data_IF_476071700611
#
_entry.id   IF_476071700611
#
_cell.length_a   1.000
_cell.length_b   1.000
_cell.length_c   1.000
_cell.angle_alpha   90.00
_cell.angle_beta   90.00
_cell.angle_gamma   90.00
#
_symmetry.space_group_name_H-M   'P 1'
#
loop_
_entity.id
_entity.type
_entity.pdbx_description
1 polymer ?
#
# COMPACT_ATOMS: atom_id res chain seq x y z
N UNK A 1 -5.14 -21.46 -23.66
CA UNK A 1 -6.61 -20.88 -22.75
C UNK A 1 -6.90 -19.68 -22.13
N UNK A 2 -7.53 -18.97 -23.49
CA UNK A 2 -7.94 -17.61 -23.20
C UNK A 2 -9.09 -17.64 -21.89
N UNK A 3 -8.37 -16.71 -21.06
CA UNK A 3 -9.17 -16.60 -20.05
C UNK A 3 -9.80 -14.91 -20.23
N UNK A 4 -11.08 -14.96 -19.87
CA UNK A 4 -12.20 -14.10 -20.16
C UNK A 4 -11.96 -13.18 -19.53
N UNK A 5 -11.92 -12.14 -19.93
CA UNK A 5 -11.83 -10.34 -19.68
C UNK A 5 -11.85 -10.22 -18.32
N UNK A 6 -11.68 -10.08 -17.47
CA UNK A 6 -11.95 -9.79 -15.97
C UNK A 6 -13.36 -7.83 -16.10
N UNK A 7 -13.86 -8.51 -15.85
CA UNK A 7 -15.36 -7.00 -15.84
C UNK A 7 -15.29 -6.29 -14.72
N UNK A 8 -15.30 -5.11 -15.04
CA UNK A 8 -15.83 -4.00 -13.85
C UNK A 8 -16.37 -4.91 -12.80
N UNK A 9 -16.57 -4.35 -11.61
CA UNK A 9 -17.39 -4.60 -10.16
C UNK A 9 -18.50 -3.74 -10.38
N UNK A 10 -19.55 -4.07 -9.68
CA UNK A 10 -21.01 -3.06 -9.76
C UNK A 10 -20.34 -2.00 -9.35
N UNK A 11 -21.01 -1.37 -9.67
CA UNK A 11 -21.27 0.17 -9.79
C UNK A 11 -19.82 0.95 -10.24
N UNK A 12 -18.84 0.54 -10.23
CA UNK A 12 -17.18 0.79 -10.81
C UNK A 12 -17.15 1.23 -12.16
N UNK A 13 -16.24 2.38 -12.42
CA UNK A 13 -16.81 3.21 -13.64
C UNK A 13 -15.04 3.57 -13.77
N UNK A 14 -14.66 3.44 -15.47
CA UNK A 14 -13.63 3.97 -15.97
C UNK A 14 -13.87 5.87 -16.47
N UNK A 15 -12.93 6.34 -15.66
CA UNK A 15 -12.94 7.99 -16.29
C UNK A 15 -11.74 7.74 -17.20
N UNK A 16 -11.79 8.37 -18.75
CA UNK A 16 -11.23 8.55 -19.86
C UNK A 16 -10.61 9.85 -19.89
N UNK A 17 -9.52 10.75 -19.65
CA UNK A 17 -9.12 11.84 -19.98
C UNK A 17 -8.29 12.06 -20.67
N UNK A 18 -8.66 12.77 -21.69
CA UNK A 18 -7.50 12.71 -23.35
C UNK A 18 -7.18 13.99 -22.74
N UNK A 19 -5.95 14.04 -23.21
CA UNK A 19 -4.79 15.29 -23.49
C UNK A 19 -3.77 15.01 -24.45
N UNK A 20 -3.54 15.94 -25.32
CA UNK A 20 -2.78 16.49 -26.67
C UNK A 20 -2.93 14.52 -27.10
N UNK A 21 -1.87 13.67 -27.08
CA UNK A 21 -1.31 12.28 -27.77
C UNK A 21 -1.41 11.68 -26.54
N UNK A 22 -2.05 12.01 -25.78
CA UNK A 22 -2.31 11.14 -24.28
C UNK A 22 -4.02 10.26 -23.60
N UNK A 23 -4.78 9.66 -23.46
CA UNK A 23 -5.14 9.09 -22.52
C UNK A 23 -5.08 8.18 -20.99
N UNK A 24 -4.99 9.27 -20.12
CA UNK A 24 -5.39 8.61 -18.82
C UNK A 24 -6.64 7.87 -18.73
N UNK A 25 -6.27 7.18 -18.28
CA UNK A 25 -7.66 6.62 -17.77
C UNK A 25 -7.47 5.94 -16.30
N UNK A 26 -8.62 6.14 -15.42
CA UNK A 26 -8.58 5.82 -14.13
C UNK A 26 -9.80 5.16 -13.47
N UNK A 27 -9.53 4.17 -13.16
CA UNK A 27 -10.47 3.07 -12.43
C UNK A 27 -10.69 3.95 -11.22
N UNK A 28 -12.50 3.98 -11.11
CA UNK A 28 -13.20 4.48 -9.88
C UNK A 28 -14.16 3.24 -9.53
N UNK A 29 -13.91 3.60 -8.01
CA UNK A 29 -15.12 2.72 -7.69
C UNK A 29 -16.39 3.17 -7.42
N UNK A 30 -17.70 2.35 -6.86
CA UNK A 30 -18.71 2.58 -6.67
C UNK A 30 -18.76 4.54 -5.28
N UNK A 31 -17.96 4.65 -4.58
CA UNK A 31 -17.66 6.22 -4.11
C UNK A 31 -17.26 6.96 -4.78
N UNK A 32 -16.70 6.68 -6.18
CA UNK A 32 -15.95 7.34 -7.14
C UNK A 32 -14.49 7.88 -7.16
N UNK A 33 -14.08 7.13 -5.67
CA UNK A 33 -12.50 7.19 -5.01
C UNK A 33 -11.82 6.20 -6.50
N UNK A 34 -10.74 7.00 -6.56
CA UNK A 34 -9.91 6.52 -7.79
C UNK A 34 -8.50 5.15 -6.79
N UNK A 35 -9.08 4.39 -7.83
CA UNK A 35 -8.28 2.66 -7.58
C UNK A 35 -6.90 2.30 -7.98
N UNK A 36 -6.70 2.88 -9.29
CA UNK A 36 -5.95 2.75 -9.85
C UNK A 36 -5.62 3.21 -11.48
N UNK A 37 -4.96 3.88 -11.93
CA UNK A 37 -4.52 4.69 -13.09
C UNK A 37 -3.48 4.46 -14.17
N UNK A 38 -3.84 4.29 -15.27
CA UNK A 38 -2.80 3.89 -16.80
C UNK A 38 -3.36 5.12 -17.48
N UNK A 39 -2.02 4.67 -18.32
CA UNK A 39 -1.79 5.45 -19.59
C UNK A 39 -2.01 4.78 -20.95
N UNK A 40 -2.35 5.13 -22.06
CA UNK A 40 -2.34 5.36 -23.51
C UNK A 40 -2.18 6.07 -23.94
N UNK A 41 -0.88 5.83 -24.67
CA UNK A 41 -0.44 6.87 -25.97
C UNK A 41 -1.03 6.51 -27.22
N UNK A 42 -2.12 8.16 -27.74
CA UNK A 42 -2.57 8.27 -29.47
C UNK A 42 -1.58 7.81 -30.16
N UNK A 43 -1.80 7.42 -31.64
CA UNK A 43 -0.92 7.58 -32.57
C UNK A 43 -1.05 9.14 -32.84
N UNK A 44 -2.30 10.05 -32.95
CA UNK A 44 -2.15 11.17 -33.08
C UNK A 44 -2.63 12.04 -32.12
N UNK A 45 -2.15 13.52 -31.76
CA UNK A 45 -2.46 14.32 -30.88
C UNK A 45 -4.76 14.60 -31.37
N UNK A 46 -4.96 14.68 -30.05
CA UNK A 46 -6.74 14.67 -30.21
C UNK A 46 -6.51 16.13 -30.50
N UNK A 47 -7.48 17.55 -30.74
CA UNK A 47 -7.65 18.84 -30.30
C UNK A 47 -8.47 18.64 -29.29
N UNK A 48 -7.76 19.39 -28.65
CA UNK A 48 -8.46 20.04 -26.88
C UNK A 48 -8.49 18.82 -26.08
N UNK A 49 -9.19 19.13 -25.02
CA UNK A 49 -9.47 18.08 -23.54
C UNK A 49 -10.75 17.34 -23.78
N UNK A 50 -10.82 16.10 -23.42
CA UNK A 50 -11.96 15.26 -23.32
C UNK A 50 -12.10 14.80 -22.54
N UNK A 51 -13.24 14.67 -21.87
CA UNK A 51 -13.35 13.39 -20.58
C UNK A 51 -14.59 13.07 -20.49
N UNK A 52 -14.76 11.76 -20.59
CA UNK A 52 -15.84 10.26 -20.42
C UNK A 52 -15.82 9.52 -19.49
N UNK A 53 -17.20 9.26 -19.02
CA UNK A 53 -16.82 8.31 -17.97
C UNK A 53 -17.70 6.82 -18.51
N UNK A 54 -16.90 5.36 -18.15
CA UNK A 54 -17.83 4.55 -19.04
C UNK A 54 -18.46 3.64 -17.96
N UNK A 55 -19.91 3.25 -17.42
CA UNK A 55 -19.47 2.02 -16.65
C UNK A 55 -19.09 0.30 -17.45
N UNK A 56 -19.09 0.11 -18.48
CA UNK A 56 -18.32 -0.82 -18.98
C UNK A 56 -17.28 -0.68 -20.33
N UNK A 57 -16.69 -1.39 -20.08
CA UNK A 57 -15.38 -1.94 -21.34
C UNK A 57 -15.60 -1.23 -22.48
N UNK A 58 -17.21 -2.18 -22.95
CA UNK A 58 -17.64 -2.33 -24.01
C UNK A 58 -18.08 -1.16 -24.78
N UNK A 59 -17.90 -0.12 -24.16
CA UNK A 59 -18.71 1.48 -24.11
C UNK A 59 -17.41 2.34 -24.60
N UNK A 60 -16.01 1.80 -24.68
CA UNK A 60 -14.53 2.69 -25.25
C UNK A 60 -14.59 1.98 -26.64
N UNK A 61 -14.91 2.44 -27.35
CA UNK A 61 -15.06 2.57 -29.18
C UNK A 61 -13.78 1.88 -29.76
N UNK A 62 -12.81 2.68 -29.33
CA UNK A 62 -11.36 3.10 -29.55
C UNK A 62 -10.92 1.53 -29.10
N UNK A 63 -10.58 0.30 -29.95
CA UNK A 63 -10.00 -0.74 -29.54
C UNK A 63 -8.74 -0.64 -28.25
N UNK A 64 -7.56 0.08 -28.99
CA UNK A 64 -6.71 -0.04 -28.73
C UNK A 64 -6.85 0.68 -26.77
N UNK A 65 -7.66 2.06 -26.81
CA UNK A 65 -7.67 2.30 -25.67
C UNK A 65 -8.79 1.19 -24.94
N UNK A 66 -9.31 0.43 -25.64
CA UNK A 66 -10.22 -0.79 -24.69
C UNK A 66 -9.31 -1.35 -24.28
N UNK A 67 -8.10 -2.26 -25.13
CA UNK A 67 -7.22 -3.09 -24.50
C UNK A 67 -6.25 -2.58 -23.18
N UNK A 68 -5.96 -1.24 -23.46
CA UNK A 68 -5.57 -0.24 -21.90
C UNK A 68 -6.29 -0.42 -21.18
N UNK A 69 -8.05 -0.12 -20.90
CA UNK A 69 -8.53 0.18 -20.47
C UNK A 69 -8.99 -1.85 -19.46
N UNK A 70 -8.88 -3.00 -20.32
CA UNK A 70 -9.07 -4.19 -20.05
C UNK A 70 -7.35 -4.33 -19.03
N UNK A 71 -6.46 -3.83 -19.55
CA UNK A 71 -5.26 -3.96 -18.97
C UNK A 71 -4.93 -3.24 -17.42
N UNK A 72 -5.80 -1.95 -17.33
CA UNK A 72 -5.74 -1.36 -16.07
C UNK A 72 -6.40 -2.14 -15.16
N UNK A 73 -7.58 -2.58 -15.07
CA UNK A 73 -8.67 -3.52 -14.96
C UNK A 73 -7.69 -4.81 -14.36
N UNK A 74 -7.11 -5.48 -15.40
CA UNK A 74 -6.23 -7.19 -15.32
C UNK A 74 -5.35 -6.69 -13.60
N UNK A 75 -4.16 -5.69 -13.99
CA UNK A 75 -3.23 -4.93 -12.98
C UNK A 75 -4.01 -4.76 -11.77
N UNK A 76 -4.57 -4.01 -12.00
CA UNK A 76 -5.86 -4.04 -10.43
C UNK A 76 -5.85 -4.65 -9.68
N UNK A 77 -6.31 -5.96 -10.57
CA UNK A 77 -6.64 -7.25 -9.66
C UNK A 77 -5.84 -7.62 -9.64
N UNK A 78 -4.71 -8.03 -9.82
CA UNK A 78 -3.43 -8.74 -9.60
C UNK A 78 -2.64 -8.13 -8.62
N UNK A 79 -3.02 -6.78 -8.74
CA UNK A 79 -2.02 -5.68 -7.17
C UNK A 79 -2.68 -6.19 -5.84
N UNK A 80 -4.41 -5.99 -6.16
CA UNK A 80 -5.13 -6.78 -4.66
C UNK A 80 -5.09 -7.70 -4.41
N UNK A 81 -5.19 -8.85 -5.53
CA UNK A 81 -4.39 -10.31 -4.92
C UNK A 81 -3.19 -10.94 -4.77
N UNK A 82 -1.88 -9.76 -4.94
CA UNK A 82 -0.46 -10.07 -4.38
C UNK A 82 -0.68 -9.41 -3.28
N UNK A 83 -1.35 -8.27 -2.45
CA UNK A 83 -1.38 -7.26 -1.40
C UNK A 83 -2.09 -8.49 -0.69
N UNK A 84 -3.15 -9.09 -0.70
CA UNK A 84 -4.23 -9.46 0.12
C UNK A 84 -3.02 -11.30 0.42
N UNK A 85 -2.14 -11.45 -0.83
CA UNK A 85 -1.50 -12.46 -0.45
C UNK A 85 -0.04 -12.21 0.71
N UNK A 86 0.07 -11.24 0.48
CA UNK A 86 1.23 -10.20 1.35
C UNK A 86 0.81 -10.93 2.96
N UNK A 87 -0.38 -9.99 3.20
CA UNK A 87 -1.22 -10.22 4.04
C UNK A 87 -1.45 -11.16 5.16
N UNK A 88 -1.88 -11.84 3.90
CA UNK A 88 -2.56 -13.13 4.67
C UNK A 88 -1.17 -13.95 4.87
N UNK A 89 -0.02 -14.03 4.89
CA UNK A 89 1.32 -14.72 4.99
C UNK A 89 1.53 -13.93 6.05
N UNK A 90 1.91 -12.66 6.25
CA UNK A 90 2.38 -12.00 7.24
C UNK A 90 0.95 -12.32 8.31
N UNK A 91 -0.51 -12.53 8.41
CA UNK A 91 -0.99 -12.95 9.39
C UNK A 91 -1.10 -14.65 9.59
N UNK A 92 -0.51 -14.98 8.89
CA UNK A 92 0.22 -16.84 9.29
C UNK A 92 1.34 -16.86 10.49
N UNK A 93 2.49 -15.75 10.03
CA UNK A 93 3.57 -15.58 10.42
C UNK A 93 3.26 -14.68 12.29
N UNK A 94 2.46 -14.08 12.28
CA UNK A 94 2.08 -13.23 13.78
C UNK A 94 0.66 -13.48 14.18
N UNK A 95 0.00 -14.68 14.26
CA UNK A 95 -1.32 -15.14 14.64
C UNK A 95 -1.72 -14.26 15.81
N UNK A 96 -0.95 -13.59 16.57
CA UNK A 96 -1.26 -12.87 18.04
C UNK A 96 -0.80 -11.95 18.27
N UNK A 97 -0.70 -11.52 16.64
CA UNK A 97 -0.96 -9.61 16.26
C UNK A 97 -1.15 -8.69 17.48
N UNK A 98 -2.94 -8.62 17.75
CA UNK A 98 -3.82 -8.18 18.61
C UNK A 98 -2.94 -7.93 20.04
N UNK A 99 -2.51 -8.85 20.81
CA UNK A 99 -2.34 -9.24 21.56
C UNK A 99 -1.18 -8.33 22.12
N UNK A 100 0.18 -8.79 21.42
CA UNK A 100 1.35 -8.01 20.83
C UNK A 100 1.10 -6.73 20.60
N UNK A 101 0.21 -5.88 20.35
CA UNK A 101 -0.18 -4.76 19.61
C UNK A 101 -0.32 -3.80 21.10
N UNK A 102 -1.47 -4.72 22.03
CA UNK A 102 -1.95 -4.03 22.90
C UNK A 102 -0.95 -4.48 24.53
N UNK A 103 -0.16 -4.97 24.29
CA UNK A 103 1.27 -5.39 24.69
C UNK A 103 2.49 -4.57 24.81
N UNK A 104 2.13 -4.06 23.63
CA UNK A 104 3.02 -2.85 22.62
C UNK A 104 2.72 -1.41 23.26
N UNK A 105 1.50 -1.49 23.29
CA UNK A 105 0.84 -0.14 23.91
C UNK A 105 0.85 0.28 25.07
N UNK A 106 1.04 -0.88 26.03
CA UNK A 106 1.29 -0.85 27.79
C UNK A 106 2.66 -0.66 27.58
N UNK A 107 3.45 -0.89 27.26
CA UNK A 107 5.34 -0.55 27.19
C UNK A 107 5.79 0.01 26.43
N UNK A 108 4.69 0.85 25.57
CA UNK A 108 5.09 2.34 24.90
C UNK A 108 3.93 3.38 24.89
N UNK A 109 3.56 4.02 25.49
CA UNK A 109 2.37 4.30 25.91
C UNK A 109 2.19 5.53 24.24
N UNK A 110 2.32 4.86 22.94
CA UNK A 110 2.60 5.47 21.74
C UNK A 110 1.38 5.92 21.61
N UNK A 111 1.16 7.14 20.56
CA UNK A 111 0.05 7.23 19.72
C UNK A 111 -0.51 6.86 19.05
N UNK A 112 0.30 6.01 18.25
CA UNK A 112 0.14 4.97 17.15
C UNK A 112 0.86 3.74 17.04
N UNK A 113 -0.07 2.34 16.91
CA UNK A 113 0.67 1.30 16.54
C UNK A 113 -0.66 0.53 15.03
N UNK A 114 -0.06 0.99 13.69
CA UNK A 114 -0.52 1.08 12.33
C UNK A 114 0.20 -0.28 12.29
N UNK A 115 -1.08 -1.04 10.56
CA UNK A 115 -0.67 -1.71 9.94
C UNK A 115 -0.82 -1.71 8.97
N UNK A 116 -0.21 -0.91 7.69
CA UNK A 116 -0.57 -0.99 6.37
C UNK A 116 -0.65 -1.82 5.24
N UNK A 117 -0.84 -1.86 3.71
CA UNK A 117 -0.12 -2.15 2.96
C UNK A 117 0.50 -0.93 2.16
N UNK A 118 1.58 -1.27 1.71
CA UNK A 118 2.63 -0.20 0.95
C UNK A 118 2.43 -0.63 -0.44
N UNK A 119 1.85 0.80 -1.14
CA UNK A 119 1.36 0.64 -2.31
C UNK A 119 2.24 0.45 -3.61
N UNK A 120 3.43 0.12 -3.39
CA UNK A 120 4.59 0.61 -4.46
C UNK A 120 4.98 -1.16 -4.30
N UNK A 121 5.33 -1.72 -2.92
CA UNK A 121 5.50 -2.85 -2.87
C UNK A 121 4.47 -3.53 -2.82
N UNK A 122 3.68 -3.37 -2.54
CA UNK A 122 2.46 -4.28 -2.24
C UNK A 122 2.59 -4.87 -0.86
N UNK A 123 3.26 -4.97 0.14
CA UNK A 123 3.82 -5.43 1.26
C UNK A 123 3.03 -4.93 2.98
N UNK A 124 2.84 -5.69 3.76
CA UNK A 124 2.83 -5.13 5.08
C UNK A 124 3.51 -3.90 5.87
N UNK A 125 3.76 -2.93 6.18
CA UNK A 125 3.80 -2.19 6.87
C UNK A 125 3.64 -1.97 7.89
N UNK A 126 4.55 -2.24 8.94
CA UNK A 126 4.67 -1.39 10.45
C UNK A 126 5.23 -0.40 10.48
N UNK A 127 3.73 0.81 11.64
CA UNK A 127 4.07 1.88 11.62
C UNK A 127 4.13 2.16 12.79
N UNK A 128 5.01 2.77 13.84
CA UNK A 128 4.97 2.93 15.30
C UNK A 128 5.20 4.16 15.46
N UNK A 129 4.41 5.32 16.04
CA UNK A 129 4.51 6.46 16.38
C UNK A 129 4.58 6.95 17.80
N UNK A 130 5.30 7.42 18.35
CA UNK A 130 4.90 7.97 19.77
C UNK A 130 5.72 9.56 20.12
N UNK A 131 5.42 10.15 21.04
CA UNK A 131 5.67 11.15 21.29
C UNK A 131 6.71 11.96 22.38
N UNK A 132 7.33 12.92 22.91
CA UNK A 132 7.91 13.11 24.18
C UNK A 132 8.44 11.93 24.90
N UNK A 133 7.95 11.30 25.88
CA UNK A 133 9.00 10.59 26.83
C UNK A 133 8.70 8.97 26.24
N UNK A 134 7.44 8.86 26.09
CA UNK A 134 7.06 7.65 24.89
C UNK A 134 7.66 7.43 23.50
N UNK A 135 8.34 8.39 23.06
CA UNK A 135 9.24 8.39 21.77
C UNK A 135 11.18 7.67 22.31
N UNK A 136 11.25 7.95 23.86
CA UNK A 136 12.51 7.67 24.34
C UNK A 136 12.22 6.45 24.56
N UNK A 137 11.00 5.63 24.98
CA UNK A 137 10.80 4.31 25.35
C UNK A 137 10.94 3.28 24.25
N UNK A 138 10.35 3.97 22.71
CA UNK A 138 10.24 3.47 21.88
C UNK A 138 11.54 3.02 21.14
N UNK A 139 12.56 4.37 21.09
CA UNK A 139 14.26 4.10 21.08
C UNK A 139 14.56 3.15 21.86
N UNK A 140 14.37 3.28 23.16
CA UNK A 140 15.01 2.12 23.79
C UNK A 140 14.57 0.77 23.92
N UNK A 141 13.26 0.31 23.50
CA UNK A 141 12.43 -0.91 22.95
C UNK A 141 13.44 -1.44 21.59
N UNK A 142 13.33 -0.02 20.69
CA UNK A 142 14.10 -0.93 19.14
C UNK A 142 15.62 -1.09 19.56
N UNK A 143 15.88 -0.47 20.38
CA UNK A 143 17.25 -0.47 20.81
C UNK A 143 18.26 -2.08 21.32
N UNK A 144 17.16 -2.50 21.96
CA UNK A 144 17.21 -3.69 22.49
C UNK A 144 16.90 -4.82 21.43
N UNK A 145 16.19 -4.41 20.48
CA UNK A 145 16.17 -5.81 19.23
C UNK A 145 16.84 -6.04 18.52
N UNK A 146 17.26 -6.72 18.41
CA UNK A 146 19.40 -6.87 17.87
C UNK A 146 19.22 -7.06 16.28
N UNK A 147 17.81 -6.95 15.49
CA UNK A 147 17.71 -6.41 13.94
C UNK A 147 17.34 -4.89 13.98
N UNK A 148 17.68 -4.10 14.98
CA UNK A 148 17.52 -2.43 14.43
C UNK A 148 18.70 -1.84 13.74
N UNK A 149 19.63 -2.68 13.97
CA UNK A 149 20.90 -1.97 13.68
C UNK A 149 21.83 -3.45 13.10
N UNK A 150 22.77 -2.77 11.87
CA UNK A 150 23.73 -3.43 11.42
C UNK A 150 24.62 -2.85 11.92
N UNK A 151 26.57 -3.40 11.06
CA UNK A 151 27.79 -2.59 11.60
C UNK A 151 27.66 -1.55 11.37
N UNK A 152 27.12 -1.37 9.78
CA UNK A 152 27.19 -0.07 9.15
C UNK A 152 25.96 0.95 9.84
N UNK A 153 25.32 0.94 10.44
CA UNK A 153 24.48 1.94 11.03
C UNK A 153 22.94 1.02 10.71
N UNK A 154 21.69 1.74 10.52
CA UNK A 154 20.62 1.52 10.47
C UNK A 154 20.33 0.39 9.81
N UNK A 155 19.43 -0.67 10.60
CA UNK A 155 19.22 -1.86 9.32
C UNK A 155 18.40 -1.54 8.47
N UNK A 156 18.69 -2.11 7.06
CA UNK A 156 17.66 -1.94 5.90
C UNK A 156 16.45 -2.32 6.42
N UNK A 157 15.49 -1.85 5.20
CA UNK A 157 13.99 -2.37 5.71
C UNK A 157 13.64 -1.26 7.23
N UNK A 158 14.24 -0.83 7.69
CA UNK A 158 13.57 0.18 8.78
C UNK A 158 13.99 1.72 9.09
N UNK A 159 13.17 2.31 8.83
CA UNK A 159 13.21 4.24 8.72
C UNK A 159 13.16 4.52 10.24
N UNK A 160 13.99 5.60 10.29
CA UNK A 160 13.30 6.55 11.94
C UNK A 160 13.10 7.85 11.48
N UNK A 161 12.22 8.38 11.63
CA UNK A 161 12.11 10.05 11.64
C UNK A 161 11.06 10.48 12.82
N UNK A 162 12.51 11.23 13.59
CA UNK A 162 11.84 12.36 14.50
C UNK A 162 11.86 13.85 13.79
N UNK A 163 10.72 14.37 14.28
CA UNK A 163 10.03 15.70 13.17
C UNK A 163 10.61 16.84 14.50
N UNK A 164 10.74 18.19 14.04
CA UNK A 164 10.94 18.61 15.04
C UNK A 164 9.91 19.43 15.93
N UNK A 165 8.49 18.58 16.18
CA UNK A 165 7.62 18.61 17.50
C UNK A 165 7.99 17.46 18.04
N UNK A 166 9.16 16.79 17.71
CA UNK A 166 9.43 15.48 18.90
C UNK A 166 8.18 14.37 18.85
N UNK A 167 7.67 14.05 17.57
CA UNK A 167 7.01 12.67 17.26
C UNK A 167 8.07 12.22 16.47
N UNK A 168 8.17 10.73 17.43
CA UNK A 168 8.90 9.72 16.68
C UNK A 168 7.95 8.89 15.57
N UNK A 169 8.17 8.62 14.73
CA UNK A 169 7.92 7.48 13.72
C UNK A 169 9.02 6.75 13.00
N UNK A 170 7.90 5.45 14.06
CA UNK A 170 9.15 4.53 13.17
C UNK A 170 8.23 3.58 12.16
N UNK A 171 8.78 3.21 10.76
CA UNK A 171 8.79 2.55 9.75
C UNK A 171 9.38 0.73 10.23
N UNK A 172 8.74 -0.05 9.36
CA UNK A 172 9.25 -1.74 9.65
C UNK A 172 8.71 -1.94 8.16
N UNK A 173 9.33 -2.97 7.19
CA UNK A 173 8.73 -3.30 6.30
C UNK A 173 8.66 -4.44 6.59
N UNK A 174 7.20 -5.44 5.73
CA UNK A 174 7.39 -6.66 5.95
C UNK A 174 8.15 -7.74 6.88
N UNK A 175 9.70 -7.50 6.17
CA UNK A 175 10.61 -8.50 6.65
C UNK A 175 11.17 -8.00 8.20
N UNK A 176 10.72 -7.27 8.22
CA UNK A 176 11.34 -6.04 9.34
C UNK A 176 10.35 -6.18 10.50
N UNK A 177 8.93 -5.84 10.56
CA UNK A 177 7.83 -6.33 10.89
C UNK A 177 7.75 -8.09 11.70
N UNK A 178 8.07 -8.67 10.62
CA UNK A 178 7.69 -10.14 11.17
C UNK A 178 8.64 -10.16 12.15
N UNK A 179 10.20 -9.52 11.95
CA UNK A 179 11.29 -10.44 12.80
C UNK A 179 11.18 -9.38 14.10
N UNK A 180 10.47 -8.27 14.09
CA UNK A 180 10.79 -7.00 15.40
C UNK A 180 9.41 -7.81 16.23
N UNK A 181 8.39 -8.48 15.78
CA UNK A 181 6.88 -8.92 16.24
C UNK A 181 7.18 -10.29 16.91
N UNK A 182 8.26 -11.18 16.31
CA UNK A 182 8.34 -12.46 16.45
C UNK A 182 9.73 -12.17 17.41
N UNK A 183 10.43 -11.43 17.52
CA UNK A 183 11.50 -10.98 18.73
C UNK A 183 10.65 -10.56 19.74
N UNK A 184 9.64 -9.53 19.84
CA UNK A 184 8.64 -8.92 20.96
C UNK A 184 7.82 -9.72 21.29
N UNK A 185 7.40 -10.87 20.86
CA UNK A 185 6.72 -11.86 21.47
C UNK A 185 7.06 -12.93 22.99
N UNK A 186 8.13 -12.99 22.55
CA UNK A 186 9.71 -13.71 23.23
C UNK A 186 10.57 -12.83 24.21
N UNK A 187 10.21 -11.72 24.27
CA UNK A 187 10.23 -11.19 25.69
C UNK A 187 9.41 -11.05 26.61
N UNK A 188 9.78 -11.01 28.09
CA UNK A 188 9.36 -10.89 29.33
C UNK A 188 8.40 -10.06 28.79
#
# INVERSE_FOLDING_TARGET
>A
MTTLPKPLPDQWTINLHSVANLTILTLRDGDGVQREIGFHLLSEPQPGTADRTVGAVEEIVDLEVRASAQKLIDTFYERTAQAQANADAFGVTVPDLQNLFDRLRVAVPCDGVHLAVDNETLTVVLKLTATGAAAGTLLSLAARWPGSATADGQADGVTKHLDDHGELTMHFDQTRAEDFLTWYRDQP
#
